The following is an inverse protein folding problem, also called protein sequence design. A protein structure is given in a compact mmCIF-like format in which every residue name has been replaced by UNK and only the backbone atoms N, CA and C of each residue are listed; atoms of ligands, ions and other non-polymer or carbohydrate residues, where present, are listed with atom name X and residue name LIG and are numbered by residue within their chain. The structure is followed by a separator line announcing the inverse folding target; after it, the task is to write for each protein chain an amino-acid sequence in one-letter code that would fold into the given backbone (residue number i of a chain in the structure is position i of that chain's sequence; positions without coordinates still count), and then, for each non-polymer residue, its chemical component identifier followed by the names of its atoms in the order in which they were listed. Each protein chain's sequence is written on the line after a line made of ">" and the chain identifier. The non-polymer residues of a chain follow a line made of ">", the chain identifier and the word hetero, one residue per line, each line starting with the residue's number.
data_IF_405505703315
#
_entry.id   IF_405505703315
#
_cell.length_a   1.000
_cell.length_b   1.000
_cell.length_c   1.000
_cell.angle_alpha   90.00
_cell.angle_beta   90.00
_cell.angle_gamma   90.00
#
_symmetry.space_group_name_H-M   'P 1'
#
loop_
_entity.id
_entity.type
_entity.pdbx_description
1 polymer ?
#
# COMPACT_ATOMS: atom_id res chain seq x y z
N UNK A 1 -0.43 -10.34 -68.02
CA UNK A 1 0.51 -9.26 -67.05
C UNK A 1 -0.33 -8.73 -66.79
N UNK A 2 -1.39 -7.83 -67.15
CA UNK A 2 -1.53 -5.96 -66.64
C UNK A 2 -2.68 -5.95 -65.98
N UNK A 3 -3.35 -7.19 -65.52
CA UNK A 3 -4.90 -7.29 -64.97
C UNK A 3 -3.95 -7.61 -63.08
N UNK A 4 -3.57 -8.28 -62.94
CA UNK A 4 -2.54 -9.03 -62.07
C UNK A 4 -1.92 -7.92 -61.43
N UNK A 5 -1.64 -6.61 -61.92
CA UNK A 5 -1.05 -5.47 -61.13
C UNK A 5 -1.40 -4.52 -60.96
N UNK A 6 -2.66 -4.09 -61.32
CA UNK A 6 -3.87 -3.22 -61.17
C UNK A 6 -4.56 -3.74 -59.49
N UNK A 7 -4.06 -4.95 -59.48
CA UNK A 7 -5.84 -5.56 -58.57
C UNK A 7 -3.97 -5.52 -56.69
N UNK A 8 -3.15 -5.46 -57.01
CA UNK A 8 -1.75 -5.69 -56.22
C UNK A 8 -1.33 -3.78 -56.00
N UNK A 9 -1.47 -3.05 -57.01
CA UNK A 9 -1.76 -1.74 -56.40
C UNK A 9 -2.56 -0.85 -55.87
N UNK A 10 -4.04 -1.97 -56.16
CA UNK A 10 -5.20 -1.34 -55.23
C UNK A 10 -5.37 -2.20 -53.96
N UNK A 11 -4.95 -3.12 -53.65
CA UNK A 11 -4.39 -3.47 -52.34
C UNK A 11 -3.57 -2.99 -51.45
N UNK A 12 -2.27 -2.26 -52.17
CA UNK A 12 -1.59 -1.36 -51.01
C UNK A 12 -2.27 0.15 -50.43
N UNK A 13 -3.02 0.58 -51.83
CA UNK A 13 -4.05 1.97 -51.58
C UNK A 13 -4.91 1.65 -50.39
N UNK A 14 -5.59 -0.14 -50.44
CA UNK A 14 -6.63 0.13 -49.71
C UNK A 14 -6.19 0.30 -48.12
N UNK A 15 -4.94 -0.86 -48.03
CA UNK A 15 -4.20 -0.92 -46.45
C UNK A 15 -3.11 0.37 -46.14
N UNK A 16 -3.44 1.43 -47.20
CA UNK A 16 -2.53 2.75 -46.19
C UNK A 16 -3.33 3.64 -45.89
N UNK A 17 -5.01 3.29 -46.63
CA UNK A 17 -6.65 4.28 -46.15
C UNK A 17 -6.90 3.56 -44.93
N UNK A 18 -6.52 2.11 -44.68
CA UNK A 18 -7.37 1.55 -43.55
C UNK A 18 -6.97 1.96 -42.81
N UNK A 19 -4.92 2.17 -42.49
CA UNK A 19 -4.43 2.79 -41.27
C UNK A 19 -4.59 4.01 -41.01
N UNK A 20 -5.41 5.07 -42.05
CA UNK A 20 -5.02 6.39 -41.47
C UNK A 20 -7.22 6.64 -41.37
N UNK A 21 -7.85 5.57 -41.57
CA UNK A 21 -9.00 5.70 -41.37
C UNK A 21 -9.53 5.10 -40.22
N UNK A 22 -8.10 4.34 -39.37
CA UNK A 22 -8.24 3.92 -37.55
C UNK A 22 -9.12 5.32 -36.86
N UNK A 23 -9.84 4.41 -36.21
CA UNK A 23 -10.49 5.32 -35.45
C UNK A 23 -9.63 5.95 -34.47
N UNK A 24 -9.60 7.15 -34.26
CA UNK A 24 -8.55 7.98 -33.00
C UNK A 24 -8.82 7.13 -32.08
N UNK A 25 -10.60 6.48 -31.28
CA UNK A 25 -10.49 5.81 -30.22
C UNK A 25 -9.61 4.36 -30.38
N UNK A 26 -8.73 4.56 -29.48
CA UNK A 26 -8.14 2.65 -29.81
C UNK A 26 -9.45 1.77 -28.97
N UNK A 27 -9.54 0.22 -29.60
CA UNK A 27 -10.67 -0.66 -29.19
C UNK A 27 -10.30 -1.06 -28.12
N UNK A 28 -11.26 -1.83 -27.38
CA UNK A 28 -10.46 -2.62 -25.79
C UNK A 28 -9.56 -3.41 -26.04
N UNK A 29 -8.76 -3.76 -25.17
CA UNK A 29 -7.80 -4.72 -25.30
C UNK A 29 -8.59 -6.31 -24.88
N UNK A 30 -8.54 -7.21 -25.95
CA UNK A 30 -9.18 -8.44 -25.22
C UNK A 30 -8.07 -9.65 -24.77
N UNK A 31 -8.58 -10.82 -24.97
CA UNK A 31 -7.93 -11.65 -24.42
C UNK A 31 -6.96 -12.47 -26.00
N UNK A 32 -7.26 -12.11 -26.91
CA UNK A 32 -6.74 -12.48 -28.34
C UNK A 32 -5.34 -11.27 -28.30
N UNK A 33 -5.52 -10.02 -27.65
CA UNK A 33 -4.27 -9.28 -28.13
C UNK A 33 -3.39 -9.74 -26.92
N UNK A 34 -3.20 -10.08 -25.91
CA UNK A 34 -2.85 -10.35 -24.41
C UNK A 34 -2.09 -11.48 -25.00
N UNK A 35 -3.31 -12.67 -25.38
CA UNK A 35 -2.08 -14.02 -26.03
C UNK A 35 -1.49 -13.83 -26.94
N UNK A 36 -1.30 -12.55 -28.13
CA UNK A 36 -0.28 -12.29 -29.27
C UNK A 36 1.21 -11.58 -28.73
N UNK A 37 0.57 -10.57 -27.58
CA UNK A 37 1.57 -9.69 -26.55
C UNK A 37 2.53 -10.97 -25.72
N UNK A 38 2.21 -11.90 -25.34
CA UNK A 38 2.81 -12.94 -24.52
C UNK A 38 3.91 -13.54 -25.50
N UNK A 39 3.37 -13.58 -26.72
CA UNK A 39 4.80 -14.33 -27.46
C UNK A 39 5.97 -13.14 -27.73
N UNK A 40 5.76 -11.99 -27.25
CA UNK A 40 6.70 -11.23 -28.05
C UNK A 40 7.58 -11.08 -26.18
N UNK A 41 6.72 -10.98 -25.43
CA UNK A 41 7.22 -10.50 -24.34
C UNK A 41 8.16 -11.79 -23.54
N UNK A 42 7.89 -13.23 -24.22
CA UNK A 42 8.30 -14.03 -23.75
C UNK A 42 7.77 -15.06 -22.76
N UNK A 43 6.37 -14.54 -22.17
CA UNK A 43 5.43 -15.19 -20.94
C UNK A 43 4.49 -15.74 -21.62
N UNK A 44 3.68 -16.98 -20.64
CA UNK A 44 2.79 -17.64 -21.13
C UNK A 44 2.05 -17.61 -19.70
N UNK A 45 0.74 -16.86 -20.19
CA UNK A 45 -0.63 -16.92 -19.17
C UNK A 45 -1.80 -18.34 -19.48
N UNK A 46 -2.27 -18.58 -18.60
CA UNK A 46 -3.62 -19.46 -18.97
C UNK A 46 -4.87 -18.68 -19.31
N UNK A 47 -6.29 -19.04 -19.65
CA UNK A 47 -6.88 -17.94 -20.69
C UNK A 47 -7.43 -17.31 -19.45
N UNK A 48 -7.92 -17.75 -17.73
CA UNK A 48 -8.65 -17.03 -16.54
C UNK A 48 -7.22 -15.86 -15.90
N UNK A 49 -5.66 -16.42 -16.32
CA UNK A 49 -4.93 -14.83 -15.57
C UNK A 49 -4.93 -13.97 -17.22
N UNK A 50 -5.57 -14.63 -18.33
CA UNK A 50 -5.80 -12.95 -19.57
C UNK A 50 -6.64 -12.74 -18.71
N UNK A 51 -7.99 -13.33 -18.83
CA UNK A 51 -9.47 -12.56 -18.19
C UNK A 51 -9.04 -11.58 -17.40
N UNK A 52 -8.45 -12.16 -16.09
CA UNK A 52 -8.07 -11.02 -14.89
C UNK A 52 -7.17 -9.95 -15.15
N UNK A 53 -6.64 -9.93 -15.93
CA UNK A 53 -5.66 -9.09 -16.61
C UNK A 53 -6.57 -7.43 -17.26
N UNK A 54 -7.56 -8.13 -17.98
CA UNK A 54 -8.44 -7.39 -18.88
C UNK A 54 -8.52 -6.09 -18.05
N UNK A 55 -9.21 -6.23 -17.02
CA UNK A 55 -9.64 -4.83 -16.57
C UNK A 55 -8.64 -3.53 -16.32
N UNK A 56 -7.22 -4.40 -15.66
CA UNK A 56 -6.36 -3.32 -15.20
C UNK A 56 -5.84 -2.85 -16.79
N UNK A 57 -5.25 -4.03 -18.09
CA UNK A 57 -4.94 -3.02 -18.82
C UNK A 57 -5.95 -2.51 -19.89
N UNK A 58 -7.23 -2.34 -19.68
CA UNK A 58 -7.96 -1.24 -20.04
C UNK A 58 -8.19 -0.19 -19.69
N UNK A 59 -8.27 -0.17 -18.10
CA UNK A 59 -7.87 0.73 -17.02
C UNK A 59 -6.32 1.46 -17.43
N UNK A 60 -5.36 1.17 -17.92
CA UNK A 60 -4.15 1.58 -18.15
C UNK A 60 -4.17 2.14 -19.31
N UNK A 61 -4.87 1.57 -20.84
CA UNK A 61 -4.60 1.78 -22.14
C UNK A 61 -5.83 3.65 -21.95
N UNK A 62 -6.93 3.81 -21.09
CA UNK A 62 -7.33 4.90 -20.83
C UNK A 62 -6.66 5.67 -20.17
N UNK A 63 -5.88 5.46 -19.07
CA UNK A 63 -5.15 6.53 -18.50
C UNK A 63 -4.07 6.73 -19.60
N UNK A 64 -3.36 5.87 -20.41
CA UNK A 64 -2.41 6.29 -21.36
C UNK A 64 -2.93 7.51 -22.15
N UNK A 65 -4.33 7.03 -23.11
CA UNK A 65 -4.89 7.95 -23.83
C UNK A 65 -5.19 9.46 -23.33
N UNK A 66 -5.51 8.90 -21.55
CA UNK A 66 -5.57 10.64 -21.06
C UNK A 66 -4.32 10.95 -21.15
N UNK A 67 -3.56 10.86 -20.58
CA UNK A 67 -1.79 11.00 -20.79
C UNK A 67 -1.58 11.57 -22.21
N UNK A 68 -1.76 10.79 -23.15
CA UNK A 68 -1.45 11.45 -24.54
C UNK A 68 -2.30 12.75 -24.96
N UNK A 69 -3.48 12.80 -24.50
CA UNK A 69 -4.47 14.07 -24.77
C UNK A 69 -3.15 15.50 -24.51
N UNK A 70 -2.55 15.16 -23.18
CA UNK A 70 -2.32 16.35 -23.13
C UNK A 70 -1.12 16.76 -23.98
N UNK A 71 -1.17 18.07 -24.79
CA UNK A 71 -0.73 18.45 -25.72
C UNK A 71 1.29 18.95 -24.80
N UNK A 72 2.02 18.25 -25.37
CA UNK A 72 3.56 18.21 -24.36
C UNK A 72 4.75 18.61 -25.56
N UNK A 73 4.85 19.98 -26.21
CA UNK A 73 5.67 19.96 -27.48
C UNK A 73 7.14 19.46 -27.03
N UNK A 74 7.62 18.96 -28.24
CA UNK A 74 8.82 18.52 -28.28
C UNK A 74 9.81 19.53 -27.61
N UNK A 75 9.86 20.70 -27.56
CA UNK A 75 10.52 21.92 -26.77
C UNK A 75 10.56 21.56 -24.97
N UNK A 76 9.62 21.08 -24.46
CA UNK A 76 9.85 20.28 -22.90
C UNK A 76 10.61 19.45 -23.01
N UNK A 77 11.65 20.03 -22.06
CA UNK A 77 12.31 18.31 -22.18
C UNK A 77 11.86 17.26 -21.09
N UNK A 78 11.93 16.06 -20.95
CA UNK A 78 11.48 15.28 -20.12
C UNK A 78 12.24 15.88 -18.87
N UNK A 79 11.21 15.31 -17.96
CA UNK A 79 11.78 15.56 -16.44
C UNK A 79 12.45 14.41 -16.15
N UNK A 80 14.06 15.05 -16.49
CA UNK A 80 14.78 13.82 -15.63
C UNK A 80 15.18 13.64 -14.48
N UNK A 81 14.45 14.87 -13.35
CA UNK A 81 14.25 15.07 -12.15
C UNK A 81 13.20 15.04 -11.64
N UNK A 82 12.55 14.11 -10.75
CA UNK A 82 10.77 14.67 -9.94
C UNK A 82 11.68 15.38 -8.62
N UNK A 83 11.24 16.78 -8.68
CA UNK A 83 11.00 17.50 -7.73
C UNK A 83 10.19 17.55 -6.89
N UNK A 84 9.67 16.59 -5.54
CA UNK A 84 8.49 16.89 -4.83
C UNK A 84 8.36 18.20 -4.62
N UNK A 85 9.23 19.32 -4.30
CA UNK A 85 8.75 20.36 -3.95
C UNK A 85 8.01 21.65 -4.31
N UNK A 86 7.00 21.86 -4.39
CA UNK A 86 6.26 22.84 -4.73
C UNK A 86 6.83 24.10 -4.72
N UNK A 87 6.80 24.87 -5.85
CA UNK A 87 7.50 25.91 -6.47
C UNK A 87 7.84 27.22 -5.41
N UNK A 88 8.70 27.83 -5.04
CA UNK A 88 9.25 28.63 -3.24
C UNK A 88 8.82 27.91 -2.64
N UNK A 89 8.67 26.61 -1.98
CA UNK A 89 8.99 26.23 -1.33
C UNK A 89 10.06 25.67 -0.49
N UNK A 90 10.65 25.99 -0.01
CA UNK A 90 12.20 26.27 1.28
C UNK A 90 11.47 24.75 2.70
N UNK A 91 12.45 23.86 2.66
CA UNK A 91 12.45 23.21 3.84
C UNK A 91 12.83 23.65 4.80
N UNK A 92 12.52 23.59 6.21
CA UNK A 92 13.32 24.12 7.65
C UNK A 92 14.34 22.58 7.54
N UNK A 93 15.59 22.83 7.31
CA UNK A 93 16.32 21.49 7.32
C UNK A 93 17.37 21.67 9.11
N UNK A 94 16.55 22.60 9.93
CA UNK A 94 16.90 22.62 11.30
C UNK A 94 15.99 21.40 12.06
N UNK A 95 17.16 20.36 12.67
CA UNK A 95 16.48 19.55 13.53
C UNK A 95 15.87 20.09 14.77
N UNK A 96 14.61 20.32 15.16
CA UNK A 96 14.38 20.44 16.62
C UNK A 96 13.71 19.66 17.12
N UNK A 97 13.82 19.43 18.71
CA UNK A 97 13.09 18.26 19.01
C UNK A 97 11.27 18.47 18.88
N UNK A 98 11.13 17.49 19.03
CA UNK A 98 9.30 17.38 18.71
C UNK A 98 8.37 17.80 19.39
N UNK A 99 7.56 19.15 19.43
CA UNK A 99 7.06 19.55 20.33
C UNK A 99 5.31 19.07 20.49
N UNK A 100 5.58 18.07 21.50
CA UNK A 100 3.76 17.11 21.33
C UNK A 100 2.94 18.18 21.60
N UNK A 101 1.76 17.80 21.24
CA UNK A 101 0.45 18.83 21.93
C UNK A 101 0.19 18.57 23.58
N UNK A 102 -0.76 19.00 24.11
CA UNK A 102 -1.07 18.71 25.36
C UNK A 102 -2.51 17.89 25.24
N UNK A 103 -2.11 16.34 25.72
CA UNK A 103 -3.10 15.66 25.36
C UNK A 103 -4.36 15.87 26.61
N UNK A 104 -5.61 16.07 25.91
CA UNK A 104 -7.03 16.49 26.84
C UNK A 104 -6.62 15.24 28.11
N UNK A 105 -6.88 15.86 29.78
CA UNK A 105 -7.24 15.03 30.92
C UNK A 105 -8.19 14.14 30.60
N UNK A 106 -8.33 12.73 30.36
CA UNK A 106 -9.10 12.10 30.08
C UNK A 106 -9.32 11.18 31.14
N UNK A 107 -10.35 10.58 31.47
CA UNK A 107 -10.73 9.99 32.60
C UNK A 107 -10.22 8.01 32.41
N UNK A 108 -10.10 7.22 33.47
CA UNK A 108 -10.45 5.74 32.89
C UNK A 108 -11.69 5.37 32.06
N UNK A 109 -11.50 4.41 31.27
CA UNK A 109 -12.85 4.31 30.01
C UNK A 109 -13.54 3.20 31.29
N UNK A 110 -15.03 3.28 31.16
CA UNK A 110 -16.22 2.48 32.21
C UNK A 110 -15.81 0.95 31.22
N UNK A 111 -15.58 1.16 29.83
CA UNK A 111 -15.50 0.18 29.24
C UNK A 111 -14.27 0.37 28.08
N UNK A 112 -13.64 -0.90 27.94
CA UNK A 112 -12.37 -0.67 27.24
C UNK A 112 -12.99 -0.50 25.83
N UNK A 113 -13.85 -1.40 25.02
CA UNK A 113 -14.47 -1.02 24.26
C UNK A 113 -14.30 0.31 23.27
N UNK A 114 -14.82 1.34 24.09
CA UNK A 114 -14.80 2.92 23.82
C UNK A 114 -13.64 3.12 23.52
N UNK A 115 -12.61 2.69 23.68
CA UNK A 115 -11.58 3.19 23.24
C UNK A 115 -11.40 2.68 21.74
N UNK A 116 -11.90 1.93 20.91
CA UNK A 116 -11.65 1.30 19.56
C UNK A 116 -11.80 3.04 18.61
N UNK A 117 -12.24 4.03 18.52
CA UNK A 117 -12.34 4.87 18.23
C UNK A 117 -11.47 6.43 18.55
N UNK A 118 -10.56 5.86 19.47
CA UNK A 118 -9.87 7.02 20.18
C UNK A 118 -8.46 7.20 19.54
N UNK A 119 -8.32 8.64 19.48
CA UNK A 119 -7.22 8.98 18.87
C UNK A 119 -5.72 8.45 19.25
N UNK A 120 -4.52 8.26 18.51
CA UNK A 120 -3.65 7.43 19.32
C UNK A 120 -2.96 8.92 20.56
N UNK A 121 -3.01 10.27 20.20
CA UNK A 121 -2.47 11.14 21.58
C UNK A 121 -3.46 10.86 22.96
N UNK A 122 -5.14 10.40 22.51
CA UNK A 122 -5.56 9.85 23.92
C UNK A 122 -5.20 8.69 24.29
N UNK A 123 -4.79 7.77 23.40
CA UNK A 123 -4.50 6.72 24.16
C UNK A 123 -3.19 6.65 24.74
N UNK A 124 -2.11 7.63 24.53
CA UNK A 124 -1.20 7.88 24.65
C UNK A 124 -1.14 8.19 26.09
N UNK A 125 -1.73 9.03 26.20
CA UNK A 125 -2.22 9.75 27.85
C UNK A 125 -2.66 8.72 28.52
N UNK A 126 -3.82 7.88 27.97
CA UNK A 126 -4.26 6.94 29.15
C UNK A 126 -3.68 6.05 29.32
N UNK A 127 -1.98 5.23 28.71
CA UNK A 127 -1.57 4.52 28.62
C UNK A 127 -0.29 5.30 29.98
N UNK A 128 0.31 6.51 29.82
CA UNK A 128 0.92 6.80 30.14
C UNK A 128 0.95 7.43 31.83
N UNK A 129 -0.81 7.86 31.61
CA UNK A 129 -1.00 8.33 33.31
C UNK A 129 -2.15 6.58 33.51
N UNK A 130 -1.44 5.50 33.24
CA UNK A 130 -1.58 4.37 33.97
C UNK A 130 -3.02 3.94 33.74
N UNK A 131 -3.90 4.89 33.07
CA UNK A 131 -5.53 4.39 33.38
C UNK A 131 -5.76 2.87 32.35
N UNK A 132 -5.00 2.74 31.31
CA UNK A 132 -5.12 1.58 30.77
C UNK A 132 -3.76 0.98 30.90
N UNK A 133 -3.81 -0.02 30.39
CA UNK A 133 -2.59 -1.04 29.86
C UNK A 133 -2.30 -1.28 28.72
N UNK A 134 -0.86 -1.63 28.28
CA UNK A 134 -0.54 -1.18 27.14
C UNK A 134 -1.21 -2.94 26.64
N UNK A 135 -1.86 -4.26 27.78
CA UNK A 135 -2.51 -5.55 27.37
C UNK A 135 -3.85 -5.33 27.58
N UNK A 136 -4.12 -4.75 28.27
CA UNK A 136 -5.49 -4.05 28.15
C UNK A 136 -6.10 -4.25 26.46
N UNK A 137 -5.44 -2.77 26.30
CA UNK A 137 -5.77 -1.91 24.92
C UNK A 137 -5.29 -3.23 23.67
N UNK A 138 -4.24 -4.22 23.96
CA UNK A 138 -3.76 -4.63 22.98
C UNK A 138 -4.69 -6.16 23.08
N UNK A 139 -5.40 -6.92 23.88
CA UNK A 139 -6.51 -7.22 24.06
C UNK A 139 -7.67 -7.31 23.20
N UNK A 140 -7.98 -5.76 23.66
CA UNK A 140 -9.31 -5.68 23.04
C UNK A 140 -9.31 -5.43 21.70
N UNK A 141 -7.57 -4.97 20.71
CA UNK A 141 -7.77 -4.63 19.57
C UNK A 141 -8.30 -5.88 18.46
N UNK A 142 -6.73 -7.13 19.41
CA UNK A 142 -6.69 -8.34 18.86
C UNK A 142 -7.98 -9.15 19.21
N UNK A 143 -8.97 -8.81 20.20
CA UNK A 143 -10.46 -9.38 20.27
C UNK A 143 -11.05 -8.49 18.90
N UNK A 144 -10.91 -7.70 18.54
CA UNK A 144 -12.09 -7.23 17.46
C UNK A 144 -11.32 -7.20 15.90
N UNK A 145 -10.02 -8.20 15.80
CA UNK A 145 -9.54 -8.21 14.59
C UNK A 145 -9.77 -9.57 14.22
N UNK A 146 -9.90 -10.70 15.49
CA UNK A 146 -10.40 -11.85 15.30
C UNK A 146 -12.33 -11.86 15.04
N UNK A 147 -12.59 -10.92 15.85
CA UNK A 147 -14.44 -10.95 15.49
C UNK A 147 -14.85 -9.95 13.89
N UNK A 148 -14.27 -9.37 13.67
CA UNK A 148 -14.40 -8.68 12.89
C UNK A 148 -13.71 -8.99 11.09
N UNK A 149 -12.37 -9.62 11.60
CA UNK A 149 -11.01 -9.72 10.59
C UNK A 149 -11.88 -10.43 9.38
N UNK A 150 -12.53 -11.25 9.57
CA UNK A 150 -12.85 -12.46 8.45
C UNK A 150 -14.14 -12.34 7.70
N UNK A 151 -14.77 -11.15 7.94
CA UNK A 151 -15.90 -10.30 7.18
C UNK A 151 -15.28 -9.15 6.79
N UNK A 152 -14.51 -8.28 7.41
CA UNK A 152 -14.03 -7.46 6.46
C UNK A 152 -12.54 -7.02 5.47
N UNK A 153 -12.12 -8.76 5.49
CA UNK A 153 -10.95 -8.85 4.73
C UNK A 153 -9.70 -8.16 5.18
N UNK A 154 -9.69 -7.63 5.99
CA UNK A 154 -8.91 -6.38 6.30
C UNK A 154 -7.06 -6.64 7.32
N UNK A 155 -7.41 -7.96 7.06
CA UNK A 155 -5.92 -8.49 8.19
C UNK A 155 -5.84 -10.08 7.73
N UNK A 156 -3.85 -10.44 6.99
CA UNK A 156 -3.98 -11.24 6.74
C UNK A 156 -3.28 -12.24 7.94
N UNK A 157 -2.36 -11.80 8.91
CA UNK A 157 -1.79 -12.32 10.16
C UNK A 157 -1.91 -11.53 10.96
N UNK A 158 -1.89 -11.85 12.38
CA UNK A 158 -2.39 -11.69 13.52
C UNK A 158 -1.15 -12.59 14.20
N UNK A 159 -0.61 -10.92 14.93
CA UNK A 159 0.67 -11.68 15.53
C UNK A 159 0.43 -11.22 16.95
N UNK A 160 -0.50 -12.69 17.40
CA UNK A 160 -0.74 -12.67 18.80
C UNK A 160 0.20 -12.59 19.85
N UNK A 161 1.15 -13.76 19.41
CA UNK A 161 2.18 -14.12 20.89
C UNK A 161 3.17 -13.12 20.79
N UNK A 162 3.70 -12.20 19.71
CA UNK A 162 4.57 -11.07 19.82
C UNK A 162 3.48 -9.94 20.35
N UNK A 163 2.49 -9.80 20.09
CA UNK A 163 1.99 -8.29 20.63
C UNK A 163 1.62 -8.62 21.76
N UNK A 164 1.12 -9.47 22.73
CA UNK A 164 1.44 -9.56 24.23
C UNK A 164 2.39 -9.42 24.79
N UNK A 165 3.34 -10.17 24.43
CA UNK A 165 4.65 -9.93 24.77
C UNK A 165 5.04 -8.86 24.93
N UNK A 166 5.18 -8.01 23.58
CA UNK A 166 5.05 -6.69 23.57
C UNK A 166 4.71 -5.75 24.16
N UNK A 167 3.67 -5.35 24.76
CA UNK A 167 2.42 -5.16 25.35
C UNK A 167 3.11 -5.29 27.05
N UNK A 168 2.62 -6.46 27.53
CA UNK A 168 3.58 -6.97 28.81
C UNK A 168 4.84 -6.00 29.51
N UNK A 169 5.66 -5.59 27.99
CA UNK A 169 7.10 -5.19 28.35
C UNK A 169 6.88 -3.73 28.15
N UNK A 170 5.82 -2.95 27.36
CA UNK A 170 5.37 -1.82 27.35
C UNK A 170 5.09 -1.62 28.49
N UNK A 171 4.13 -1.99 29.26
CA UNK A 171 3.30 -2.02 30.74
C UNK A 171 4.44 -1.95 31.78
N UNK A 172 5.68 -3.07 32.21
CA UNK A 172 6.49 -3.03 32.61
C UNK A 172 7.42 -1.57 32.35
N UNK A 173 7.90 -1.24 31.43
CA UNK A 173 8.72 -0.14 31.34
C UNK A 173 8.08 0.97 31.63
N UNK A 174 6.61 1.24 31.25
CA UNK A 174 5.84 2.58 32.06
C UNK A 174 5.52 2.62 33.16
N UNK A 175 5.47 1.06 34.42
CA UNK A 175 5.69 1.24 35.51
C UNK A 175 6.92 1.60 36.00
N UNK A 176 8.19 1.00 35.27
CA UNK A 176 9.32 1.32 36.03
C UNK A 176 9.51 3.04 35.42
N UNK A 177 8.72 3.82 34.71
CA UNK A 177 9.12 5.59 34.74
C UNK A 177 9.57 5.27 33.23
N UNK A 178 10.15 4.38 32.27
CA UNK A 178 10.45 4.27 31.04
C UNK A 178 9.41 4.78 30.01
N UNK A 179 8.91 5.58 30.17
CA UNK A 179 7.62 5.79 28.99
C UNK A 179 8.91 6.25 27.74
N UNK A 180 8.81 5.89 26.64
CA UNK A 180 9.82 5.95 25.29
C UNK A 180 9.11 6.89 24.68
N UNK A 181 7.26 7.34 24.53
CA UNK A 181 6.66 8.52 23.98
C UNK A 181 5.40 8.21 23.42
N UNK A 182 5.31 8.72 22.54
CA UNK A 182 3.21 8.53 22.68
C UNK A 182 3.25 7.31 21.52
N UNK A 183 4.22 6.58 21.18
CA UNK A 183 3.63 5.35 20.67
C UNK A 183 3.68 4.25 21.70
N UNK A 184 4.53 4.38 22.82
CA UNK A 184 4.73 3.42 23.83
C UNK A 184 3.45 2.99 24.27
N UNK A 185 3.66 1.05 24.06
CA UNK A 185 2.45 0.57 24.25
C UNK A 185 1.13 0.49 23.26
N UNK A 186 1.30 1.52 22.18
CA UNK A 186 0.12 1.38 21.10
C UNK A 186 0.24 0.27 20.16
N UNK A 187 -0.65 -0.22 20.43
CA UNK A 187 -1.47 -1.45 19.27
C UNK A 187 -1.36 -0.69 17.98
N UNK A 188 -0.85 -1.33 16.66
CA UNK A 188 -0.61 -1.51 15.44
C UNK A 188 -0.55 -2.22 14.40
N UNK A 189 -1.53 -1.98 12.99
CA UNK A 189 -1.06 -3.06 12.28
C UNK A 189 -0.33 -2.33 11.39
N UNK A 190 0.96 -3.21 10.35
CA UNK A 190 1.47 -2.82 9.29
C UNK A 190 0.72 -3.92 7.96
N UNK A 191 1.10 -2.83 7.04
CA UNK A 191 1.05 -3.20 5.33
C UNK A 191 1.64 -4.84 5.33
N UNK A 192 1.07 -5.28 4.69
CA UNK A 192 1.52 -6.76 4.01
C UNK A 192 2.57 -6.98 3.03
N UNK A 193 3.55 -5.37 3.02
CA UNK A 193 4.93 -4.97 2.23
C UNK A 193 6.00 -4.95 3.25
N UNK A 194 5.43 -4.84 4.30
CA UNK A 194 6.55 -4.11 5.61
C UNK A 194 7.29 -5.96 6.47
N UNK A 195 8.29 -6.17 6.10
CA UNK A 195 8.77 -7.44 6.21
C UNK A 195 9.32 -7.90 8.07
N UNK A 196 8.73 -8.78 8.75
CA UNK A 196 8.87 -9.02 10.34
C UNK A 196 9.28 -10.38 9.98
N UNK A 197 10.66 -10.13 11.29
CA UNK A 197 10.84 -11.98 11.41
C UNK A 197 9.98 -13.03 11.31
N UNK A 198 9.92 -14.06 11.13
CA UNK A 198 9.58 -14.84 11.72
C UNK A 198 8.10 -15.10 11.21
N UNK A 199 7.60 -13.84 10.32
CA UNK A 199 6.16 -14.22 10.06
C UNK A 199 5.99 -13.54 8.20
N UNK A 200 4.98 -14.10 7.62
CA UNK A 200 4.70 -14.07 6.63
C UNK A 200 4.93 -12.56 5.72
N UNK A 201 5.71 -12.66 4.65
CA UNK A 201 5.26 -11.23 4.36
C UNK A 201 5.40 -11.32 2.96
N UNK A 202 3.56 -11.10 2.23
CA UNK A 202 3.27 -11.96 0.79
C UNK A 202 2.86 -11.05 -0.20
N UNK A 203 3.23 -9.42 -0.02
CA UNK A 203 2.79 -8.07 -1.17
C UNK A 203 1.82 -8.69 -1.53
N UNK A 204 0.19 -9.60 -0.73
CA UNK A 204 -0.67 -9.19 -1.44
C UNK A 204 -0.48 -10.07 -2.82
N UNK A 205 0.21 -10.86 -3.05
CA UNK A 205 0.09 -11.93 -4.04
C UNK A 205 0.64 -13.12 -4.38
N UNK A 206 -0.34 -14.14 -4.81
CA UNK A 206 -0.39 -15.03 -4.71
C UNK A 206 1.01 -16.14 -4.76
N UNK A 207 1.76 -15.55 -5.95
CA UNK A 207 3.16 -16.55 -5.68
C UNK A 207 3.87 -16.20 -4.44
N UNK A 208 3.84 -15.54 -3.65
CA UNK A 208 4.43 -15.10 -2.56
C UNK A 208 3.97 -15.04 -1.19
N UNK A 209 2.72 -15.71 -1.02
CA UNK A 209 1.48 -16.48 -0.62
C UNK A 209 2.28 -17.13 0.84
N UNK A 210 3.67 -17.47 1.05
CA UNK A 210 4.50 -18.29 1.69
C UNK A 210 5.84 -17.84 1.86
N UNK A 211 5.66 -16.83 1.53
CA UNK A 211 7.20 -15.86 1.45
C UNK A 211 7.32 -15.14 3.19
N UNK A 212 8.49 -15.85 3.81
CA UNK A 212 9.04 -15.52 4.75
C UNK A 212 10.15 -14.47 4.78
N UNK A 213 10.35 -12.96 4.78
CA UNK A 213 11.95 -12.85 5.07
C UNK A 213 12.37 -12.61 5.93
N UNK A 214 13.81 -12.86 6.76
CA UNK A 214 14.73 -13.18 7.60
C UNK A 214 15.27 -11.61 7.88
N UNK A 215 14.28 -10.77 7.94
CA UNK A 215 14.78 -9.67 8.75
C UNK A 215 13.28 -8.54 8.92
N UNK A 216 13.88 -7.45 9.86
CA UNK A 216 12.73 -7.02 10.25
C UNK A 216 12.58 -5.33 9.08
N UNK A 217 11.77 -4.70 8.67
CA UNK A 217 11.58 -3.44 7.81
C UNK A 217 12.24 -2.45 8.64
N UNK A 218 12.95 -1.56 8.23
CA UNK A 218 13.47 -0.06 9.03
C UNK A 218 12.36 0.13 9.76
N UNK A 219 10.99 0.68 9.18
CA UNK A 219 10.16 1.01 9.86
C UNK A 219 9.46 0.21 11.01
N UNK A 220 9.27 -1.10 11.35
CA UNK A 220 9.66 -1.80 12.51
C UNK A 220 10.33 -2.01 13.27
N UNK A 221 11.60 -1.69 13.07
CA UNK A 221 12.40 -1.78 14.03
C UNK A 221 12.39 -0.55 14.69
N UNK A 222 11.93 0.61 14.09
CA UNK A 222 11.67 1.81 14.57
C UNK A 222 10.63 2.08 15.42
N UNK A 223 9.44 1.46 15.55
CA UNK A 223 8.16 1.31 15.80
C UNK A 223 8.46 0.56 17.07
N UNK A 224 8.88 -0.51 16.96
CA UNK A 224 9.48 -1.49 18.10
C UNK A 224 10.48 -0.42 19.34
N UNK A 225 11.43 0.06 18.59
CA UNK A 225 12.29 1.14 19.34
C UNK A 225 11.53 1.95 20.35
N UNK A 226 9.94 2.45 19.54
CA UNK A 226 9.37 3.10 20.22
C UNK A 226 8.44 2.86 20.91
N UNK A 227 8.60 1.41 21.24
CA UNK A 227 7.53 0.68 22.35
C UNK A 227 6.23 0.17 21.54
N UNK A 228 5.92 0.30 20.29
CA UNK A 228 4.91 0.28 19.83
C UNK A 228 4.63 -1.35 19.68
N UNK A 229 3.31 -1.84 19.57
CA UNK A 229 3.42 -3.09 19.72
C UNK A 229 2.25 -3.86 18.61
N UNK A 230 3.20 -4.64 17.87
CA UNK A 230 2.28 -5.16 16.59
C UNK A 230 1.30 -6.11 16.75
N UNK A 231 0.26 -6.01 15.96
CA UNK A 231 -1.09 -6.78 16.35
C UNK A 231 -1.43 -7.36 14.94
#
# INVERSE_FOLDING_TARGET
>A
MRFKMILLAALSGLTAIGALLQSQNPEPLTPALIAAAEKIIGLQFNEAKRDSMLGDLNENLENYQKIRSVPLPNSVPPVLAFNPVPVGMTFDTQRRPPVWSTPAKLAAPTNIEDLAYASVGELAELLRTRKVTSMQLTQMYLSRLKKYGPKLECVITITEELALKQAQRADAEIAAGNYRGPLHGIPYGAKDLLAVKGYKTTWGSVPFKDQVIDEDATVIKKLEAAGAVLV
#
